data_IF_843220463921
#
_entry.id   IF_843220463921
#
_cell.length_a   1.000
_cell.length_b   1.000
_cell.length_c   1.000
_cell.angle_alpha   90.00
_cell.angle_beta   90.00
_cell.angle_gamma   90.00
#
_symmetry.space_group_name_H-M   'P 1'
#
loop_
_entity.id
_entity.type
_entity.pdbx_description
1 polymer ?
#
# COMPACT_ATOMS: atom_id res chain seq x y z
N UNK A 1 -7.04 -10.15 -4.96
CA UNK A 1 -6.53 -11.70 -4.55
C UNK A 1 -4.99 -11.58 -4.04
N UNK A 2 -5.13 -12.45 -3.24
CA UNK A 2 -3.22 -12.51 -2.49
C UNK A 2 -3.28 -13.97 -2.33
N UNK A 3 -1.89 -14.18 -2.87
CA UNK A 3 -1.26 -15.95 -2.86
C UNK A 3 0.57 -15.50 -2.05
N UNK A 4 0.52 -16.92 -1.09
CA UNK A 4 2.08 -16.77 -1.00
C UNK A 4 2.63 -18.26 -1.89
N UNK A 5 3.62 -17.36 -2.38
CA UNK A 5 3.94 -18.87 -3.53
C UNK A 5 5.16 -19.20 -2.98
N UNK A 6 5.63 -20.42 -2.58
CA UNK A 6 7.16 -21.33 -2.55
C UNK A 6 7.13 -21.55 -3.40
N UNK A 7 8.48 -21.46 -4.10
CA UNK A 7 8.68 -22.23 -5.35
C UNK A 7 9.04 -23.49 -5.15
N UNK A 8 9.38 -23.86 -4.28
CA UNK A 8 9.72 -25.31 -4.00
C UNK A 8 8.29 -26.13 -3.54
N UNK A 9 7.29 -26.03 -3.69
CA UNK A 9 6.14 -26.24 -2.90
C UNK A 9 4.84 -25.68 -4.08
N UNK A 10 4.59 -24.49 -4.22
CA UNK A 10 3.62 -24.35 -5.32
C UNK A 10 3.88 -25.05 -6.82
N UNK A 11 3.00 -25.62 -7.38
CA UNK A 11 2.83 -26.25 -8.45
C UNK A 11 2.34 -25.12 -9.51
N UNK A 12 2.73 -25.17 -10.52
CA UNK A 12 1.97 -24.27 -11.84
C UNK A 12 0.51 -24.24 -12.08
N UNK A 13 0.03 -25.55 -11.76
CA UNK A 13 -1.11 -25.77 -11.58
C UNK A 13 -1.62 -24.68 -10.19
N UNK A 14 -1.22 -24.93 -9.23
CA UNK A 14 -1.95 -24.30 -7.71
C UNK A 14 -1.89 -22.54 -8.50
N UNK A 15 -1.06 -21.93 -8.94
CA UNK A 15 -0.74 -20.98 -8.78
C UNK A 15 -1.69 -20.00 -10.45
N UNK A 16 -1.78 -21.19 -11.18
CA UNK A 16 -2.50 -20.68 -12.37
C UNK A 16 -4.63 -20.69 -12.02
N UNK A 17 -4.49 -21.60 -11.28
CA UNK A 17 -5.67 -21.54 -10.56
C UNK A 17 -6.78 -20.68 -9.86
N UNK A 18 -5.78 -19.71 -9.49
CA UNK A 18 -5.92 -18.13 -8.71
C UNK A 18 -5.20 -17.36 -9.66
N UNK A 19 -4.51 -17.42 -10.38
CA UNK A 19 -4.68 -15.75 -11.28
C UNK A 19 -4.36 -15.71 -12.65
N UNK A 20 -4.47 -17.36 -13.73
CA UNK A 20 -4.87 -17.56 -14.64
C UNK A 20 -5.35 -16.58 -15.44
N UNK A 21 -5.07 -15.68 -16.59
CA UNK A 21 -5.35 -14.25 -16.55
C UNK A 21 -4.85 -13.11 -16.33
N UNK A 22 -5.39 -13.17 -15.05
CA UNK A 22 -5.09 -12.21 -14.38
C UNK A 22 -3.89 -11.11 -14.45
N UNK A 23 -3.27 -9.66 -14.36
CA UNK A 23 -2.18 -9.10 -14.43
C UNK A 23 -2.20 -9.11 -12.69
N UNK A 24 -0.52 -9.58 -12.39
CA UNK A 24 -0.06 -9.51 -11.15
C UNK A 24 0.91 -8.49 -11.10
N UNK A 25 1.02 -8.63 -9.28
CA UNK A 25 2.16 -7.91 -8.97
C UNK A 25 3.16 -8.97 -7.58
N UNK A 26 4.46 -9.23 -7.91
CA UNK A 26 5.21 -9.84 -7.14
C UNK A 26 5.82 -9.24 -6.09
N UNK A 27 6.20 -9.71 -4.64
CA UNK A 27 6.75 -8.97 -3.65
C UNK A 27 7.31 -9.81 -3.00
N UNK A 28 8.52 -8.87 -2.22
CA UNK A 28 9.64 -10.12 -1.51
C UNK A 28 8.44 -9.48 -0.46
N UNK A 29 8.01 -11.08 0.55
CA UNK A 29 7.29 -11.21 1.71
C UNK A 29 7.95 -10.45 3.01
N UNK A 30 9.20 -10.73 2.82
CA UNK A 30 10.72 -10.45 3.57
C UNK A 30 11.13 -8.84 3.83
N UNK A 31 10.59 -7.91 3.03
CA UNK A 31 10.93 -6.49 2.73
C UNK A 31 9.86 -5.62 2.46
N UNK A 32 10.01 -4.49 2.89
CA UNK A 32 9.57 -2.92 2.83
C UNK A 32 9.78 -2.03 1.93
N UNK A 33 9.08 -1.49 1.88
CA UNK A 33 9.55 0.17 1.24
C UNK A 33 9.64 -0.56 -0.35
N UNK A 34 9.47 -1.10 -1.12
CA UNK A 34 9.45 -1.65 -2.08
C UNK A 34 10.63 -2.13 -2.41
N UNK A 35 11.38 -2.66 -1.63
CA UNK A 35 12.99 -3.26 -2.05
C UNK A 35 12.72 -4.17 -2.47
N UNK A 36 14.04 -4.49 -3.86
CA UNK A 36 13.95 -5.27 -5.02
C UNK A 36 12.22 -5.60 -5.75
N UNK A 37 11.23 -4.38 -5.56
CA UNK A 37 10.17 -4.41 -6.64
C UNK A 37 10.61 -3.61 -8.10
N UNK A 38 10.52 -4.04 -8.62
CA UNK A 38 10.63 -3.51 -10.07
C UNK A 38 9.79 -3.62 -10.97
N UNK A 39 9.86 -3.08 -12.02
CA UNK A 39 9.26 -2.73 -13.35
C UNK A 39 8.96 -4.27 -13.89
N UNK A 40 9.67 -5.54 -13.96
CA UNK A 40 9.76 -6.91 -14.25
C UNK A 40 8.58 -7.77 -13.25
N UNK A 41 8.43 -6.81 -12.34
CA UNK A 41 7.61 -7.83 -10.91
C UNK A 41 6.34 -7.85 -11.35
N UNK A 42 5.91 -6.60 -12.53
CA UNK A 42 4.35 -6.62 -12.97
C UNK A 42 3.95 -7.57 -14.03
N UNK A 43 3.01 -8.48 -14.22
CA UNK A 43 3.01 -9.31 -15.15
C UNK A 43 1.39 -9.69 -15.42
N UNK A 44 0.80 -10.23 -16.84
CA UNK A 44 0.09 -11.10 -16.82
C UNK A 44 0.13 -12.59 -16.70
N UNK A 45 -0.37 -13.28 -16.04
CA UNK A 45 -0.09 -14.59 -15.46
C UNK A 45 -0.92 -15.60 -16.78
N UNK A 46 0.02 -16.49 -17.30
CA UNK A 46 -0.50 -17.39 -18.06
C UNK A 46 0.03 -18.88 -18.37
N UNK A 47 -0.15 -19.61 -18.49
CA UNK A 47 0.27 -20.90 -19.04
C UNK A 47 1.66 -20.39 -19.90
N UNK A 48 1.40 -19.52 -20.63
CA UNK A 48 2.39 -19.38 -21.53
C UNK A 48 3.92 -18.30 -20.89
N UNK A 49 3.50 -17.47 -20.21
CA UNK A 49 3.86 -16.63 -19.36
C UNK A 49 4.57 -17.18 -17.85
N UNK A 50 4.67 -18.60 -17.94
CA UNK A 50 4.30 -19.25 -16.26
C UNK A 50 5.99 -19.13 -16.11
N UNK A 51 7.12 -19.49 -16.88
CA UNK A 51 8.44 -19.71 -17.01
C UNK A 51 9.10 -18.12 -16.63
N UNK A 52 8.58 -17.51 -17.36
CA UNK A 52 8.43 -15.87 -17.20
C UNK A 52 8.18 -15.86 -15.40
N UNK A 53 7.47 -16.06 -15.29
CA UNK A 53 6.55 -15.92 -13.95
C UNK A 53 7.89 -16.28 -12.74
N UNK A 54 7.66 -17.82 -12.72
CA UNK A 54 8.82 -18.48 -11.69
C UNK A 54 10.12 -17.64 -12.11
N UNK A 55 10.61 -17.41 -12.82
CA UNK A 55 12.11 -16.59 -12.97
C UNK A 55 12.14 -15.68 -12.11
N UNK A 56 10.59 -14.63 -12.61
CA UNK A 56 10.85 -13.28 -11.77
C UNK A 56 11.03 -13.39 -10.07
N UNK A 57 9.70 -14.33 -9.99
CA UNK A 57 9.49 -14.49 -8.60
C UNK A 57 10.82 -15.07 -7.69
N UNK A 58 11.48 -16.61 -8.39
CA UNK A 58 12.78 -16.77 -7.78
C UNK A 58 13.87 -15.95 -7.67
N UNK A 59 13.92 -14.58 -8.47
CA UNK A 59 14.75 -13.20 -8.32
C UNK A 59 14.62 -12.49 -7.11
N UNK A 60 12.77 -12.49 -7.17
CA UNK A 60 12.40 -11.46 -6.10
C UNK A 60 13.12 -12.41 -4.66
N UNK A 61 12.42 -13.18 -4.19
CA UNK A 61 13.17 -14.15 -2.94
C UNK A 61 12.91 -15.56 -3.70
N UNK A 62 13.87 -16.52 -2.87
CA UNK A 62 13.92 -17.70 -3.35
C UNK A 62 13.39 -18.72 -2.60
N UNK A 63 12.88 -18.23 -1.60
CA UNK A 63 12.03 -19.08 -0.56
C UNK A 63 10.51 -18.63 -0.64
N UNK A 64 9.99 -17.34 -0.80
CA UNK A 64 8.35 -17.10 -0.65
C UNK A 64 8.31 -15.78 -1.25
N UNK A 65 7.38 -15.84 -1.92
CA UNK A 65 6.47 -14.48 -2.99
C UNK A 65 5.41 -14.36 -2.73
N UNK A 66 4.74 -13.08 -2.11
CA UNK A 66 3.59 -12.66 -2.12
C UNK A 66 3.20 -12.08 -3.55
N UNK A 67 2.46 -13.07 -3.93
CA UNK A 67 1.82 -12.91 -5.80
C UNK A 67 0.39 -12.02 -5.09
N UNK A 68 0.17 -10.86 -5.61
CA UNK A 68 -0.84 -10.15 -5.83
C UNK A 68 -2.05 -10.05 -6.93
N UNK A 69 -3.31 -10.19 -7.23
CA UNK A 69 -3.71 -9.43 -8.02
C UNK A 69 -3.17 -8.37 -8.20
N UNK A 70 -2.88 -7.92 -9.56
CA UNK A 70 -2.86 -6.14 -9.75
C UNK A 70 -3.99 -4.88 -9.91
N UNK A 71 -4.52 -4.12 -9.00
CA UNK A 71 -5.60 -3.79 -9.20
C UNK A 71 -5.05 -1.84 -10.15
N UNK A 72 -5.06 -2.25 -11.27
CA UNK A 72 -5.52 -1.09 -12.35
C UNK A 72 -6.25 0.24 -11.57
N UNK A 73 -5.52 1.27 -11.87
CA UNK A 73 -6.47 2.36 -11.19
C UNK A 73 -5.23 3.55 -10.14
N UNK A 74 -6.28 4.28 -10.11
CA UNK A 74 -5.19 4.84 -8.77
C UNK A 74 -4.45 4.78 -7.50
N UNK A 75 -3.90 4.60 -7.16
CA UNK A 75 -2.81 4.58 -6.05
C UNK A 75 -3.08 5.94 -4.82
N UNK A 76 -3.93 5.56 -3.72
CA UNK A 76 -3.85 6.60 -2.92
C UNK A 76 -3.74 6.06 -1.16
N UNK A 77 -3.48 6.97 -0.24
CA UNK A 77 -2.40 6.49 1.03
C UNK A 77 -3.49 7.15 2.42
N UNK A 78 -3.77 6.49 3.24
CA UNK A 78 -4.49 7.33 4.37
C UNK A 78 -3.87 7.42 5.92
N UNK A 79 -3.56 8.21 6.51
CA UNK A 79 -3.17 8.22 7.42
C UNK A 79 -4.55 7.97 8.57
N UNK A 80 -4.30 6.55 8.99
CA UNK A 80 -5.19 6.82 10.64
C UNK A 80 -4.85 6.89 11.75
N UNK A 81 -5.22 7.55 12.12
CA UNK A 81 -5.12 7.69 13.77
C UNK A 81 -5.70 7.39 14.80
N UNK A 82 -5.81 6.85 16.20
CA UNK A 82 -6.28 6.53 17.39
C UNK A 82 -6.27 7.70 18.11
N UNK A 83 -7.20 8.34 18.49
CA UNK A 83 -7.72 9.49 19.37
C UNK A 83 -9.28 9.45 19.94
N UNK A 84 -8.85 9.06 21.92
CA UNK A 84 -9.67 8.60 22.59
C UNK A 84 -10.54 7.71 22.38
N UNK A 85 -9.59 6.60 21.80
CA UNK A 85 -10.66 5.34 21.70
C UNK A 85 -11.67 5.13 20.02
N UNK A 86 -11.39 6.38 19.53
CA UNK A 86 -11.41 6.71 17.78
C UNK A 86 -10.77 6.51 17.34
N UNK A 87 -10.79 5.84 15.96
CA UNK A 87 -10.50 5.91 14.61
C UNK A 87 -10.74 6.54 13.75
N UNK A 88 -9.39 7.84 13.32
CA UNK A 88 -9.95 8.97 12.84
C UNK A 88 -9.14 8.84 11.10
N UNK A 89 -9.88 8.11 10.02
CA UNK A 89 -9.46 8.08 9.00
C UNK A 89 -8.79 9.54 8.64
N UNK A 90 -7.77 10.11 8.00
CA UNK A 90 -7.66 11.82 7.63
C UNK A 90 -8.09 11.36 5.82
N UNK A 91 -8.05 12.36 5.31
CA UNK A 91 -8.02 12.72 3.82
C UNK A 91 -7.18 11.39 3.07
N UNK A 92 -7.62 10.83 1.93
CA UNK A 92 -6.72 9.98 1.23
C UNK A 92 -6.01 11.11 0.64
N UNK A 93 -4.49 10.53 0.04
CA UNK A 93 -3.46 11.13 -0.89
C UNK A 93 -3.98 10.18 -1.66
N UNK A 94 -3.89 10.33 -3.26
CA UNK A 94 -3.40 9.89 -4.47
C UNK A 94 -1.96 10.30 -4.76
N UNK A 95 -1.10 8.77 -5.05
CA UNK A 95 -0.23 8.80 -5.95
C UNK A 95 0.19 9.67 -7.32
N UNK A 96 0.50 10.17 -8.00
CA UNK A 96 0.40 10.75 -9.18
C UNK A 96 2.31 10.09 -9.81
N UNK A 97 2.08 8.94 -10.68
CA UNK A 97 2.88 8.49 -11.30
C UNK A 97 3.38 9.22 -12.52
N UNK A 98 4.53 9.45 -12.93
CA UNK A 98 4.93 9.39 -14.41
C UNK A 98 4.14 8.84 -15.36
N UNK A 99 3.85 9.22 -16.70
CA UNK A 99 3.02 8.45 -17.44
C UNK A 99 3.48 7.30 -17.99
N UNK A 100 4.86 6.56 -17.96
CA UNK A 100 5.59 5.24 -18.32
C UNK A 100 5.33 4.84 -16.99
N UNK A 101 4.65 4.86 -15.57
CA UNK A 101 4.74 4.38 -14.57
C UNK A 101 3.16 4.06 -13.63
N UNK A 102 3.06 2.71 -13.01
CA UNK A 102 1.81 2.34 -12.72
C UNK A 102 1.41 1.90 -11.03
N UNK A 103 2.95 1.77 -10.58
CA UNK A 103 3.05 0.84 -9.22
C UNK A 103 4.65 1.88 -8.03
N UNK A 104 4.26 1.97 -7.07
CA UNK A 104 5.81 2.80 -6.62
C UNK A 104 6.79 1.43 -6.04
N UNK A 105 7.61 1.34 -7.68
CA UNK A 105 8.59 0.55 -7.68
C UNK A 105 10.27 1.01 -6.81
N UNK A 106 11.29 0.47 -6.83
CA UNK A 106 12.50 0.86 -5.95
C UNK A 106 12.94 2.02 -6.65
N UNK A 107 12.85 2.15 -8.13
CA UNK A 107 13.48 3.09 -8.72
C UNK A 107 12.18 4.51 -8.63
N UNK A 108 11.65 4.29 -8.36
CA UNK A 108 10.43 5.41 -8.36
C UNK A 108 10.56 6.02 -6.92
N UNK A 109 10.35 4.94 -6.15
CA UNK A 109 10.46 5.24 -4.50
C UNK A 109 12.22 5.98 -4.08
N UNK A 110 13.15 5.35 -4.68
CA UNK A 110 14.08 6.50 -4.66
C UNK A 110 14.50 7.69 -5.49
N UNK A 111 14.19 7.56 -6.62
CA UNK A 111 14.18 9.26 -7.44
C UNK A 111 12.97 10.01 -7.13
N UNK A 112 12.32 9.68 -5.86
CA UNK A 112 10.92 10.78 -6.07
C UNK A 112 10.53 11.51 -7.21
N UNK A 113 10.28 10.72 -8.14
CA UNK A 113 10.09 10.87 -9.62
C UNK A 113 8.12 10.47 -9.36
N UNK A 114 7.56 11.33 -8.51
CA UNK A 114 5.99 11.10 -8.10
C UNK A 114 5.75 12.42 -7.23
N UNK A 115 4.32 12.59 -7.49
CA UNK A 115 3.73 13.62 -6.57
C UNK A 115 2.26 13.10 -6.28
N UNK A 116 1.65 14.68 -5.30
CA UNK A 116 0.53 14.23 -4.96
C UNK A 116 -0.50 15.23 -4.82
N UNK A 117 -1.97 13.95 -4.92
CA UNK A 117 -2.78 14.82 -5.07
C UNK A 117 -4.01 14.56 -3.62
N UNK A 118 -5.07 15.11 -3.67
CA UNK A 118 -6.43 14.58 -2.88
C UNK A 118 -7.00 13.43 -3.51
N UNK A 119 -7.55 12.63 -3.11
CA UNK A 119 -7.99 11.94 -4.08
C UNK A 119 -9.78 12.27 -3.77
N UNK A 120 -10.35 12.73 -4.75
CA UNK A 120 -11.71 13.37 -4.97
C UNK A 120 -13.00 12.19 -5.22
N UNK A 121 -13.63 12.68 -4.99
CA UNK A 121 -15.47 12.08 -5.04
C UNK A 121 -15.70 11.44 -3.81
N UNK A 122 -16.35 10.43 -4.55
CA UNK A 122 -17.31 9.43 -3.45
C UNK A 122 -16.11 8.40 -3.15
N UNK A 123 -14.98 7.70 -4.36
CA UNK A 123 -14.40 7.18 -3.66
C UNK A 123 -13.28 7.30 -2.57
N UNK A 124 -13.39 8.78 -2.55
CA UNK A 124 -12.50 9.27 -1.01
C UNK A 124 -13.05 8.73 -0.25
N UNK A 125 -14.57 8.93 -0.21
CA UNK A 125 -15.72 8.73 1.47
C UNK A 125 -15.13 6.77 1.74
N UNK A 126 -14.95 6.19 0.67
CA UNK A 126 -15.35 5.04 0.94
C UNK A 126 -13.62 4.17 1.18
N UNK A 127 -12.42 5.07 0.88
CA UNK A 127 -11.37 4.83 1.36
C UNK A 127 -10.66 5.34 2.57
N UNK A 128 -11.47 6.44 3.40
CA UNK A 128 -11.60 6.62 4.42
C UNK A 128 -12.69 5.59 5.29
N UNK A 129 -13.34 5.16 5.20
CA UNK A 129 -14.74 4.43 5.84
C UNK A 129 -13.96 3.35 6.35
N UNK A 130 -13.29 2.09 4.79
CA UNK A 130 -12.67 1.08 4.73
C UNK A 130 -11.41 1.31 5.66
N UNK A 131 -10.82 2.31 5.86
CA UNK A 131 -8.78 2.78 6.49
C UNK A 131 -9.70 2.39 7.98
N UNK A 132 -10.68 3.26 8.39
CA UNK A 132 -11.25 3.56 9.91
C UNK A 132 -11.49 2.18 10.18
N UNK A 133 -12.47 1.00 9.42
CA UNK A 133 -12.56 -0.33 10.01
C UNK A 133 -11.85 -1.05 10.09
N UNK A 134 -10.53 -1.14 8.94
CA UNK A 134 -9.64 -1.54 8.86
C UNK A 134 -9.15 -1.43 10.09
N UNK A 135 -8.52 -0.20 10.57
CA UNK A 135 -7.42 0.07 11.92
C UNK A 135 -8.31 -0.10 12.98
N UNK A 136 -9.89 -0.32 13.25
CA UNK A 136 -10.71 -0.50 14.10
C UNK A 136 -10.20 -2.52 14.07
N UNK A 137 -10.35 -3.04 13.42
CA UNK A 137 -10.11 -4.91 13.29
C UNK A 137 -8.74 -4.91 13.50
N UNK A 138 -8.22 -4.60 13.41
CA UNK A 138 -6.15 -4.34 13.80
C UNK A 138 -5.60 -3.98 14.70
N UNK A 139 -7.04 -3.88 15.67
CA UNK A 139 -6.92 -2.75 16.85
C UNK A 139 -5.82 -1.97 16.37
N UNK A 140 -5.19 -1.10 15.78
CA UNK A 140 -3.57 -0.25 15.42
C UNK A 140 -4.10 0.86 16.76
N UNK A 141 -3.13 0.40 17.59
CA UNK A 141 -2.83 1.39 18.62
C UNK A 141 -2.58 2.65 18.88
N UNK A 142 -2.26 3.20 17.58
CA UNK A 142 -1.81 4.68 17.66
C UNK A 142 -1.89 5.27 16.47
N UNK A 143 -1.23 4.82 15.38
CA UNK A 143 -1.51 5.44 14.01
C UNK A 143 -0.84 4.16 13.01
N UNK A 144 -0.94 3.84 11.66
CA UNK A 144 -1.09 3.42 10.56
C UNK A 144 -1.19 4.19 9.57
N UNK A 145 -0.66 3.73 8.19
CA UNK A 145 -0.94 4.72 6.66
C UNK A 145 -1.57 2.82 6.41
N UNK A 146 -2.73 3.51 5.33
CA UNK A 146 -3.72 2.46 4.43
C UNK A 146 -3.28 2.49 3.32
N UNK A 147 -2.79 1.55 2.08
CA UNK A 147 -2.63 1.77 0.63
C UNK A 147 -3.56 1.11 0.23
N UNK A 148 -4.59 2.03 -0.45
CA UNK A 148 -5.55 1.21 -1.21
C UNK A 148 -4.94 1.77 -2.94
N UNK A 149 -5.46 0.76 -3.79
CA UNK A 149 -6.27 0.77 -5.17
C UNK A 149 -7.46 1.35 -5.46
N UNK A 150 -7.71 2.37 -6.51
CA UNK A 150 -9.37 2.41 -6.65
C UNK A 150 -9.90 1.72 -8.15
N UNK A 151 -10.21 0.69 -8.35
CA UNK A 151 -10.38 0.76 -9.44
C UNK A 151 -12.46 0.77 -10.25
N UNK A 152 -12.27 1.08 -10.81
CA UNK A 152 -14.25 1.73 -11.01
C UNK A 152 -15.03 2.50 -9.97
N UNK A 153 -14.04 3.14 -8.74
CA UNK A 153 -14.92 3.32 -7.57
C UNK A 153 -14.82 2.62 -6.60
N UNK A 154 -14.45 1.42 -6.73
CA UNK A 154 -14.26 0.20 -5.63
C UNK A 154 -12.66 0.49 -5.07
N UNK A 155 -12.43 0.92 -3.77
CA UNK A 155 -11.44 0.31 -3.11
C UNK A 155 -11.02 -1.10 -2.93
N UNK A 156 -9.56 -0.96 -3.07
CA UNK A 156 -9.17 -2.40 -2.55
C UNK A 156 -7.97 -2.26 -1.42
N UNK A 157 -7.79 -2.31 -0.10
CA UNK A 157 -6.75 -2.22 0.88
C UNK A 157 -5.61 -3.53 0.12
N UNK A 158 -4.04 -2.78 -0.62
CA UNK A 158 -3.65 -3.79 -0.44
C UNK A 158 -2.44 -3.76 0.46
N UNK A 159 -1.90 -2.50 0.78
CA UNK A 159 -0.84 -2.77 2.22
C UNK A 159 -1.20 -2.14 3.21
N UNK A 160 -0.35 -1.83 4.25
CA UNK A 160 -0.79 -1.24 5.90
C UNK A 160 0.70 -1.07 6.18
N UNK A 161 0.94 -0.09 6.72
CA UNK A 161 2.33 0.28 7.19
C UNK A 161 1.91 0.43 8.19
N UNK A 162 2.68 -0.02 9.78
CA UNK A 162 2.54 0.30 11.03
C UNK A 162 3.16 0.99 11.73
N UNK A 163 4.75 1.73 10.82
CA UNK A 163 5.43 2.78 11.03
C UNK A 163 5.81 3.26 9.54
N UNK A 164 4.78 4.05 9.11
CA UNK A 164 4.75 5.00 7.95
C UNK A 164 6.25 6.26 8.01
N UNK A 165 6.78 5.97 6.29
CA UNK A 165 7.83 7.12 6.64
C UNK A 165 7.24 8.28 6.89
N UNK A 166 7.79 8.95 7.40
CA UNK A 166 7.59 10.65 8.17
C UNK A 166 8.31 11.44 7.32
N UNK A 167 8.75 11.24 6.21
CA UNK A 167 9.93 12.21 5.45
C UNK A 167 9.14 13.44 5.17
N UNK A 168 10.30 14.47 4.44
CA UNK A 168 9.17 15.28 3.97
C UNK A 168 8.88 15.27 2.80
N UNK A 169 8.96 14.04 1.74
CA UNK A 169 8.75 13.91 0.34
C UNK A 169 7.70 12.77 0.49
N UNK A 170 6.45 12.93 1.71
CA UNK A 170 5.72 11.52 1.55
C UNK A 170 4.04 12.08 1.56
N UNK A 171 3.39 11.09 1.16
CA UNK A 171 1.70 11.56 1.56
C UNK A 171 1.01 12.49 2.59
N UNK A 172 1.96 12.23 3.82
CA UNK A 172 1.08 12.29 5.08
C UNK A 172 1.93 13.95 5.04
N UNK A 173 3.00 14.08 4.87
CA UNK A 173 3.53 15.34 4.46
C UNK A 173 2.87 16.33 4.14
N UNK A 174 2.42 16.22 2.48
CA UNK A 174 1.34 16.74 1.54
C UNK A 174 0.22 17.41 2.16
N UNK A 175 -0.39 15.97 2.83
CA UNK A 175 -1.40 16.15 3.48
C UNK A 175 -1.99 17.21 4.83
N UNK A 176 -0.55 17.51 5.22
CA UNK A 176 -0.82 18.34 6.39
C UNK A 176 -0.29 19.88 5.92
N UNK A 177 0.73 20.05 5.09
CA UNK A 177 0.38 21.19 4.62
C UNK A 177 -1.26 21.89 3.31
N UNK A 178 -1.89 20.67 2.78
CA UNK A 178 -3.06 20.99 2.21
C UNK A 178 -3.86 21.42 3.56
N UNK A 179 -4.27 21.08 4.84
CA UNK A 179 -4.38 21.59 5.82
C UNK A 179 -4.15 22.86 6.60
N UNK A 180 -3.16 23.62 6.05
CA UNK A 180 -2.31 24.65 6.63
C UNK A 180 -1.22 24.63 7.76
N UNK A 181 -0.84 23.38 7.95
CA UNK A 181 -0.23 22.30 9.05
C UNK A 181 1.32 22.60 8.57
N UNK A 182 2.22 22.87 9.35
CA UNK A 182 3.14 22.81 9.20
C UNK A 182 3.84 21.23 9.45
N UNK A 183 5.39 21.21 8.75
CA UNK A 183 5.86 19.39 8.85
C UNK A 183 5.80 18.83 9.95
N UNK A 184 6.37 20.02 10.99
CA UNK A 184 6.57 19.25 12.41
C UNK A 184 5.10 18.97 13.20
N UNK A 185 4.25 19.27 12.72
CA UNK A 185 2.91 19.25 13.31
C UNK A 185 2.39 17.94 13.05
N UNK A 186 2.98 17.07 12.41
CA UNK A 186 2.96 15.29 12.49
C UNK A 186 3.30 14.52 13.42
N UNK A 187 4.30 15.39 14.04
CA UNK A 187 4.96 14.49 15.22
C UNK A 187 4.20 15.18 16.21
N UNK A 188 3.59 16.42 16.50
CA UNK A 188 2.77 16.62 17.61
C UNK A 188 1.18 16.21 17.52
N UNK A 189 0.51 15.55 16.26
CA UNK A 189 -0.72 14.82 16.32
C UNK A 189 -0.55 13.64 16.70
N UNK A 190 0.76 13.24 16.06
CA UNK A 190 1.05 10.96 16.57
C UNK A 190 1.26 11.47 18.52
N UNK A 191 1.96 12.27 18.48
CA UNK A 191 2.34 12.13 20.17
C UNK A 191 1.14 12.72 20.91
N UNK A 192 0.72 13.60 20.80
CA UNK A 192 -0.93 13.62 21.10
C UNK A 192 -1.83 12.68 21.04
N UNK A 193 -1.93 11.86 20.01
CA UNK A 193 -2.85 10.64 19.37
C UNK A 193 -2.21 9.81 21.13
N UNK A 194 -1.24 9.47 21.00
CA UNK A 194 -0.51 8.36 21.86
C UNK A 194 -0.72 8.28 23.29
N UNK A 195 -0.59 10.04 23.58
CA UNK A 195 -0.60 10.64 24.85
C UNK A 195 -2.26 10.09 25.61
N UNK A 196 -3.28 10.27 24.40
CA UNK A 196 -4.34 10.18 24.42
C UNK A 196 -4.67 8.64 24.84
N UNK A 197 -3.95 8.00 24.35
CA UNK A 197 -4.50 6.61 24.37
C UNK A 197 -4.16 5.60 25.94
N UNK A 198 -3.28 6.55 26.28
CA UNK A 198 -2.48 5.90 27.77
C UNK A 198 -2.38 6.69 28.49
N UNK A 199 -3.61 7.64 28.73
CA UNK A 199 -3.55 8.52 30.20
C UNK A 199 -4.59 7.27 31.02
N UNK A 200 -5.01 6.82 30.80
CA UNK A 200 -5.64 6.15 31.74
C UNK A 200 -5.22 4.75 32.06
N UNK A 201 -4.17 3.96 31.26
CA UNK A 201 -3.62 2.78 31.97
C UNK A 201 -2.87 2.67 33.02
#
# INVERSE_FOLDING_TARGET
ITYEFLPDRTTQADILDVFNGLDILMKNIDESASIGLTSHCKMRLSRDSYQQFYNTATAVNSKRVLVQEFIAGPECEVLVVKYQGQYLALDPVEIVFPDDQEFMDSEISNSYRYTFKLLEGTAANDVRQLAARAAEILDVKDYARFDFRVRNGIPYLFDIAGTPYTIRHNSIAYLFDQYDLKYEDIYKVIVTCMLSNYRDA
#
